data_IF_212619132290
#
_entry.id   IF_212619132290
#
_cell.length_a   1.000
_cell.length_b   1.000
_cell.length_c   1.000
_cell.angle_alpha   90.00
_cell.angle_beta   90.00
_cell.angle_gamma   90.00
#
_symmetry.space_group_name_H-M   'P 1'
#
loop_
_entity.id
_entity.type
_entity.pdbx_description
1 polymer ?
#
# COMPACT_ATOMS: atom_id res chain seq x y z
N UNK A 1 4.92 -23.19 2.70
CA UNK A 1 6.38 -22.19 1.84
C UNK A 1 7.24 -21.39 3.19
N UNK A 2 8.15 -21.37 3.26
CA UNK A 2 8.98 -20.86 4.13
C UNK A 2 9.20 -19.48 3.55
N UNK A 3 8.72 -18.57 4.29
CA UNK A 3 8.74 -16.93 4.13
C UNK A 3 10.48 -16.51 4.08
N UNK A 4 10.45 -15.94 2.92
CA UNK A 4 12.49 -15.03 2.97
C UNK A 4 12.43 -13.98 3.31
N UNK A 5 13.52 -13.28 3.80
CA UNK A 5 14.05 -12.11 4.05
C UNK A 5 14.38 -11.42 2.75
N UNK A 6 13.93 -9.92 2.98
CA UNK A 6 14.10 -9.37 2.17
C UNK A 6 15.81 -9.25 2.22
N UNK A 7 16.48 -9.10 0.22
CA UNK A 7 17.75 -8.53 0.71
C UNK A 7 17.14 -6.95 0.42
N UNK A 8 18.54 -6.37 -0.15
CA UNK A 8 18.47 -5.28 -0.22
C UNK A 8 17.76 -4.58 -1.33
N UNK A 9 17.87 -5.18 -2.30
CA UNK A 9 17.25 -4.83 -3.77
C UNK A 9 15.75 -5.32 -3.60
N UNK A 10 15.48 -5.99 -2.97
CA UNK A 10 13.65 -6.06 -2.59
C UNK A 10 13.36 -4.93 -1.49
N UNK A 11 14.00 -4.32 -1.00
CA UNK A 11 14.05 -3.50 0.39
C UNK A 11 13.56 -2.33 -0.71
N UNK A 12 14.73 -1.70 -1.51
CA UNK A 12 14.74 -0.97 -2.62
C UNK A 12 13.49 -0.64 -3.56
N UNK A 13 12.85 -2.19 -4.19
CA UNK A 13 11.77 -2.19 -4.36
C UNK A 13 10.29 -1.89 -3.47
N UNK A 14 10.65 -2.49 -2.51
CA UNK A 14 9.53 -1.92 -1.91
C UNK A 14 9.19 -0.56 -1.01
N UNK A 15 10.03 0.09 -1.50
CA UNK A 15 10.40 1.65 -1.03
C UNK A 15 9.31 2.59 -2.22
N UNK A 16 9.89 2.08 -3.80
CA UNK A 16 9.74 2.22 -4.87
C UNK A 16 8.14 2.06 -4.91
N UNK A 17 7.43 1.07 -4.34
CA UNK A 17 6.09 0.61 -5.04
C UNK A 17 5.30 1.42 -3.57
N UNK A 18 5.95 1.67 -2.41
CA UNK A 18 5.52 2.67 -1.48
C UNK A 18 5.20 4.23 -2.05
N UNK A 19 6.47 4.44 -2.61
CA UNK A 19 6.20 6.15 -3.32
C UNK A 19 5.30 6.09 -4.02
N UNK A 20 5.20 5.09 -5.19
CA UNK A 20 4.15 5.09 -6.24
C UNK A 20 2.69 4.79 -5.79
N UNK A 21 2.78 4.07 -4.90
CA UNK A 21 1.05 3.84 -4.28
C UNK A 21 0.63 4.87 -3.36
N UNK A 22 1.63 5.81 -2.86
CA UNK A 22 1.52 7.22 -2.19
C UNK A 22 1.39 8.37 -3.46
N UNK A 23 1.67 8.34 -4.28
CA UNK A 23 1.76 9.45 -5.07
C UNK A 23 -0.20 8.83 -6.20
N UNK A 24 -0.46 8.27 -5.64
CA UNK A 24 -1.81 7.94 -6.35
C UNK A 24 -3.33 8.22 -5.75
N UNK A 25 -2.86 8.42 -4.11
CA UNK A 25 -3.72 8.76 -3.11
C UNK A 25 -4.51 10.20 -3.75
N UNK A 26 -3.96 10.83 -4.50
CA UNK A 26 -5.00 12.35 -4.81
C UNK A 26 -6.34 11.90 -5.65
N UNK A 27 -5.47 10.61 -6.83
CA UNK A 27 -6.66 9.97 -7.60
C UNK A 27 -7.64 9.43 -6.99
N UNK A 28 -7.24 8.39 -6.03
CA UNK A 28 -8.36 7.89 -5.19
C UNK A 28 -9.44 8.88 -4.18
N UNK A 29 -8.25 9.70 -3.81
CA UNK A 29 -9.75 10.33 -2.84
C UNK A 29 -10.61 11.27 -4.01
N UNK A 30 -10.18 11.35 -5.19
CA UNK A 30 -11.13 12.27 -6.22
C UNK A 30 -12.32 11.12 -6.16
N UNK A 31 -11.70 9.60 -6.83
CA UNK A 31 -12.57 8.59 -6.95
C UNK A 31 -13.78 8.30 -5.90
N UNK A 32 -13.45 8.71 -4.94
CA UNK A 32 -14.14 8.45 -3.63
C UNK A 32 -14.95 9.22 -3.39
N UNK A 33 -15.45 10.52 -4.59
CA UNK A 33 -15.99 11.65 -4.50
C UNK A 33 -16.66 11.50 -5.15
N UNK A 34 -17.18 10.46 -6.40
CA UNK A 34 -17.72 10.07 -7.43
C UNK A 34 -19.16 9.66 -6.77
N UNK A 35 -19.80 9.98 -7.85
CA UNK A 35 -21.66 9.51 -7.26
C UNK A 35 -21.75 7.81 -6.72
N UNK A 36 -21.98 7.87 -5.86
CA UNK A 36 -22.44 6.63 -5.41
C UNK A 36 -21.43 5.82 -4.70
N UNK A 37 -20.47 6.55 -5.05
CA UNK A 37 -18.73 5.31 -4.80
C UNK A 37 -18.60 4.66 -2.99
N UNK A 38 -19.42 5.95 -2.17
CA UNK A 38 -18.86 5.77 -0.68
C UNK A 38 -20.25 4.96 -0.63
N UNK A 39 -21.73 5.16 -0.85
CA UNK A 39 -22.80 4.49 -0.61
C UNK A 39 -22.43 2.94 -1.35
N UNK A 40 -21.87 2.65 -2.20
CA UNK A 40 -21.98 1.58 -2.60
C UNK A 40 -20.91 0.60 -2.06
N UNK A 41 -19.83 1.35 -1.73
CA UNK A 41 -18.39 0.82 -0.76
C UNK A 41 -19.07 0.66 0.58
N UNK A 42 -20.03 0.82 1.01
CA UNK A 42 -20.16 1.03 2.81
C UNK A 42 -19.24 1.95 2.93
N UNK A 43 -18.67 2.92 2.64
CA UNK A 43 -17.14 3.72 2.96
C UNK A 43 -17.79 4.73 4.23
N UNK A 44 -17.79 4.81 5.47
CA UNK A 44 -18.37 5.64 6.39
C UNK A 44 -17.08 6.86 6.78
N UNK A 45 -15.42 6.14 6.77
CA UNK A 45 -14.66 6.83 7.09
C UNK A 45 -13.86 7.18 6.26
N UNK A 46 -13.88 8.12 5.45
CA UNK A 46 -12.74 8.41 3.66
C UNK A 46 -11.46 7.79 4.67
N UNK A 47 -11.28 8.24 5.37
CA UNK A 47 -9.19 8.14 5.83
C UNK A 47 -9.15 7.20 6.07
N UNK A 48 -10.05 6.10 6.73
CA UNK A 48 -9.47 5.03 7.34
C UNK A 48 -9.62 3.80 5.90
N UNK A 49 -10.74 3.93 5.05
CA UNK A 49 -10.82 3.59 3.54
C UNK A 49 -9.53 3.75 3.15
N UNK A 50 -9.31 5.42 2.41
CA UNK A 50 -7.86 5.27 1.80
C UNK A 50 -6.63 4.75 2.33
N UNK A 51 -6.54 4.75 3.64
CA UNK A 51 -5.69 4.16 4.82
C UNK A 51 -5.37 2.60 4.51
N UNK A 52 -6.69 2.54 4.78
CA UNK A 52 -6.57 0.62 4.31
C UNK A 52 -6.14 -0.12 3.02
N UNK A 53 -6.78 0.75 1.97
CA UNK A 53 -6.67 0.72 0.39
C UNK A 53 -5.02 0.99 0.06
N UNK A 54 -4.59 2.12 0.60
CA UNK A 54 -3.26 1.75 0.07
C UNK A 54 -2.34 1.23 0.81
N UNK A 55 -2.24 0.64 1.88
CA UNK A 55 -1.48 -0.63 2.72
C UNK A 55 -1.81 -1.74 1.88
N UNK A 56 -3.27 -2.45 1.47
CA UNK A 56 -3.31 -3.30 0.83
C UNK A 56 -2.61 -3.32 -0.59
N UNK A 57 -2.42 -2.35 -1.06
CA UNK A 57 -2.30 -2.09 -2.71
C UNK A 57 -0.77 -2.00 -2.33
N UNK A 58 -0.41 -1.59 -1.55
CA UNK A 58 1.32 -1.74 -1.58
C UNK A 58 1.55 -3.22 -1.22
N UNK A 59 1.29 -3.69 -0.06
CA UNK A 59 0.85 -5.16 0.01
C UNK A 59 1.41 -5.71 -1.36
N UNK A 60 -0.07 -6.06 -1.47
CA UNK A 60 -0.59 -6.55 -2.93
C UNK A 60 0.73 -6.73 -4.47
N UNK A 61 0.65 -5.25 -4.68
CA UNK A 61 1.58 -5.18 -5.34
C UNK A 61 3.03 -6.12 -5.14
N UNK A 62 4.10 -5.05 -4.05
CA UNK A 62 5.27 -5.50 -3.42
C UNK A 62 4.95 -7.54 -3.55
N UNK A 63 3.47 -8.13 -3.02
CA UNK A 63 3.83 -9.69 -2.95
C UNK A 63 4.36 -9.94 -4.68
N UNK A 64 3.30 -9.78 -5.54
CA UNK A 64 3.35 -9.87 -6.58
C UNK A 64 4.27 -10.02 -7.75
N UNK A 65 5.05 -8.52 -7.50
CA UNK A 65 6.34 -8.51 -8.20
C UNK A 65 7.52 -9.49 -7.34
N UNK A 66 7.51 -9.12 -5.90
CA UNK A 66 8.44 -10.43 -5.76
C UNK A 66 8.46 -11.64 -5.82
N UNK A 67 7.27 -12.32 -5.96
CA UNK A 67 6.93 -13.57 -6.22
C UNK A 67 7.30 -13.77 -7.84
N UNK A 68 6.86 -13.00 -8.46
CA UNK A 68 7.77 -13.01 -9.90
C UNK A 68 9.61 -13.60 -9.81
N UNK A 69 9.46 -12.27 -8.97
CA UNK A 69 11.07 -12.07 -9.11
C UNK A 69 11.64 -13.18 -8.54
N UNK A 70 11.34 -13.89 -8.19
CA UNK A 70 11.95 -15.03 -6.43
C UNK A 70 11.12 -16.09 -6.73
N UNK A 71 10.77 -16.58 -8.25
CA UNK A 71 10.38 -17.99 -8.69
C UNK A 71 9.32 -18.55 -7.69
N UNK A 72 7.99 -17.75 -7.39
CA UNK A 72 7.15 -17.99 -6.69
C UNK A 72 7.29 -18.27 -5.11
N UNK A 73 8.11 -17.85 -4.27
CA UNK A 73 8.73 -17.50 -3.29
C UNK A 73 7.56 -15.80 -2.20
N UNK A 74 7.46 -16.25 -1.27
CA UNK A 74 6.38 -15.24 -0.81
C UNK A 74 7.86 -14.38 0.25
N UNK A 75 8.14 -12.97 0.64
CA UNK A 75 8.40 -12.47 1.09
C UNK A 75 7.59 -12.27 2.65
N UNK A 76 8.69 -12.22 3.91
CA UNK A 76 8.65 -11.93 5.47
C UNK A 76 7.07 -10.92 5.22
N UNK A 77 6.41 -11.01 5.77
CA UNK A 77 5.02 -10.67 5.79
C UNK A 77 5.53 -9.09 7.30
N UNK A 78 6.13 -9.94 8.44
CA UNK A 78 6.74 -8.81 9.29
C UNK A 78 7.40 -8.02 8.47
N UNK A 79 8.69 -8.29 7.82
CA UNK A 79 8.95 -7.20 7.54
C UNK A 79 8.72 -6.46 6.41
N UNK A 80 7.84 -6.57 4.95
CA UNK A 80 6.92 -5.91 4.88
C UNK A 80 6.22 -4.72 5.75
N UNK A 81 5.68 -5.43 6.85
CA UNK A 81 4.83 -4.46 7.85
C UNK A 81 5.54 -3.65 8.41
N UNK A 82 7.09 -3.79 9.37
CA UNK A 82 7.25 -2.69 9.52
C UNK A 82 8.29 -1.86 8.99
N UNK A 83 8.70 -2.10 7.03
CA UNK A 83 8.86 -1.04 6.26
C UNK A 83 7.67 0.07 5.91
N UNK A 84 6.55 -0.70 5.83
CA UNK A 84 5.41 0.17 5.62
C UNK A 84 4.80 1.01 6.94
N UNK A 85 5.62 0.64 7.92
CA UNK A 85 5.30 1.00 9.48
C UNK A 85 5.83 1.88 9.65
N UNK A 86 7.33 2.15 9.13
CA UNK A 86 8.19 3.54 9.31
C UNK A 86 7.96 4.22 7.81
N UNK A 87 6.84 4.11 7.34
CA UNK A 87 6.61 5.21 6.28
C UNK A 87 4.94 6.01 6.42
N UNK A 88 4.26 5.13 7.88
CA UNK A 88 3.23 5.62 8.73
C UNK A 88 2.82 6.91 8.29
N UNK A 89 3.90 7.65 8.53
CA UNK A 89 3.42 9.35 8.83
C UNK A 89 3.61 10.16 7.15
N UNK A 90 4.03 9.58 6.61
CA UNK A 90 3.81 10.18 4.80
C UNK A 90 2.71 9.93 4.06
N UNK A 91 2.36 8.02 4.58
CA UNK A 91 1.04 7.99 3.99
C UNK A 91 0.11 8.62 4.78
N UNK A 92 -0.12 8.49 5.80
CA UNK A 92 -1.43 9.61 6.87
C UNK A 92 -1.29 11.08 6.10
N UNK A 93 0.21 11.46 6.27
CA UNK A 93 0.25 13.19 5.65
C UNK A 93 -0.48 13.11 4.43
N UNK A 94 -0.12 12.15 3.44
CA UNK A 94 -1.21 12.44 2.25
C UNK A 94 -2.49 12.11 1.98
N UNK A 95 -2.75 11.16 2.71
CA UNK A 95 -4.31 11.06 2.81
C UNK A 95 -4.80 12.58 3.94
N UNK A 96 -4.05 12.81 4.85
CA UNK A 96 -4.81 14.32 5.67
C UNK A 96 -4.64 15.63 4.93
N UNK A 97 -3.62 15.99 3.96
CA UNK A 97 -2.88 16.97 3.83
C UNK A 97 -4.30 17.59 2.88
N UNK A 98 -5.02 16.35 2.12
CA UNK A 98 -5.63 16.98 0.54
C UNK A 98 -7.25 16.30 1.09
N UNK A 99 -7.76 15.80 1.72
CA UNK A 99 -9.21 15.73 2.97
C UNK A 99 -9.51 17.23 3.64
#
# INVERSE_FOLDING_TARGET
>A
MSDVSLKQKDKELLEKVIDEEISKIPGLLKDMHLPNFKDTLQIKDESEYAYGYVHGAIVGKFETVYFLAHSGKRPSADEIAKTIFGRTSKIRDAILKMG
#
